data_IF_214618155946
#
_entry.id   IF_214618155946
#
_cell.length_a   1.000
_cell.length_b   1.000
_cell.length_c   1.000
_cell.angle_alpha   90.00
_cell.angle_beta   90.00
_cell.angle_gamma   90.00
#
_symmetry.space_group_name_H-M   'P 1'
#
loop_
_entity.id
_entity.type
_entity.pdbx_description
1 polymer ?
#
# COMPACT_ATOMS: atom_id res chain seq x y z
N UNK A 1 -12.80 4.06 6.00
CA UNK A 1 -12.47 2.89 5.30
C UNK A 1 -10.89 2.57 5.01
N UNK A 2 -10.18 4.31 4.97
CA UNK A 2 -9.18 4.56 4.38
C UNK A 2 -8.23 4.52 5.74
N UNK A 3 -8.54 5.00 6.87
CA UNK A 3 -7.88 5.27 8.46
C UNK A 3 -7.89 3.78 9.03
N UNK A 4 -8.64 3.00 8.55
CA UNK A 4 -8.60 1.51 8.98
C UNK A 4 -7.50 0.54 8.31
N UNK A 5 -7.40 0.77 7.06
CA UNK A 5 -6.39 0.19 5.94
C UNK A 5 -4.80 0.82 6.80
N UNK A 6 -4.94 1.60 6.84
CA UNK A 6 -3.64 2.53 7.63
C UNK A 6 -3.02 2.16 8.86
N UNK A 7 -4.27 1.71 10.11
CA UNK A 7 -4.16 1.11 11.39
C UNK A 7 -3.37 0.13 11.15
N UNK A 8 -4.13 -0.74 10.50
CA UNK A 8 -4.01 -2.07 10.11
C UNK A 8 -2.22 -2.28 9.28
N UNK A 9 -2.05 -1.32 8.55
CA UNK A 9 -0.69 -1.55 8.01
C UNK A 9 0.22 -1.31 8.93
N UNK A 10 0.20 -0.06 10.08
CA UNK A 10 0.79 0.23 11.14
C UNK A 10 1.08 -0.95 12.28
N UNK A 11 -0.17 -1.67 12.46
CA UNK A 11 0.25 -2.50 13.52
C UNK A 11 0.54 -3.80 13.01
N UNK A 12 0.76 -4.04 11.15
CA UNK A 12 1.71 -4.67 10.87
C UNK A 12 2.93 -4.44 11.07
N UNK A 13 3.36 -3.87 10.68
CA UNK A 13 5.05 -3.29 11.37
C UNK A 13 5.52 -3.06 12.31
N UNK A 14 3.95 -2.62 13.26
CA UNK A 14 4.90 -2.92 15.12
C UNK A 14 4.65 -4.38 15.43
N UNK A 15 3.83 -5.00 14.79
CA UNK A 15 4.33 -6.25 14.68
C UNK A 15 5.29 -7.34 14.64
N UNK A 16 5.50 -6.57 13.56
CA UNK A 16 6.85 -7.30 12.87
C UNK A 16 8.15 -6.85 13.83
N UNK A 17 8.32 -5.69 14.05
CA UNK A 17 9.21 -4.70 14.98
C UNK A 17 9.35 -5.32 16.37
N UNK A 18 8.11 -5.66 17.05
CA UNK A 18 8.12 -6.11 17.86
C UNK A 18 8.86 -7.97 18.28
N UNK A 19 8.68 -8.37 16.80
CA UNK A 19 8.94 -9.90 16.51
C UNK A 19 10.51 -9.71 16.25
N UNK A 20 10.91 -8.98 15.52
CA UNK A 20 12.48 -8.57 14.81
C UNK A 20 12.74 -7.50 14.66
N UNK A 21 13.15 -6.43 15.82
CA UNK A 21 13.24 -5.54 15.35
C UNK A 21 14.59 -5.23 14.62
N UNK A 22 15.66 -5.26 14.66
CA UNK A 22 16.52 -5.42 14.01
C UNK A 22 16.52 -5.71 12.17
N UNK A 23 15.40 -6.45 12.14
CA UNK A 23 15.06 -6.69 10.71
C UNK A 23 14.14 -5.85 9.87
N UNK A 24 13.60 -5.51 10.90
CA UNK A 24 12.38 -4.44 10.50
C UNK A 24 13.08 -2.76 10.40
N UNK A 25 13.83 -2.60 11.04
CA UNK A 25 15.32 -1.62 10.91
C UNK A 25 15.77 -1.29 9.75
N UNK A 26 16.18 -2.46 9.11
CA UNK A 26 16.96 -2.48 8.46
C UNK A 26 16.13 -2.47 7.22
N UNK A 27 14.63 -2.56 7.33
CA UNK A 27 13.83 -3.03 6.23
C UNK A 27 13.88 -1.54 5.59
N UNK A 28 13.11 -1.13 6.98
CA UNK A 28 12.51 0.41 6.56
C UNK A 28 14.26 1.75 6.39
N UNK A 29 15.23 0.97 6.56
CA UNK A 29 16.53 1.92 5.91
C UNK A 29 16.88 1.26 4.80
N UNK A 30 15.84 0.70 3.98
CA UNK A 30 16.50 0.29 2.57
C UNK A 30 17.82 -0.50 2.46
N UNK A 31 18.17 -1.37 3.96
CA UNK A 31 19.56 -2.15 4.13
C UNK A 31 19.11 -3.80 3.81
N UNK A 32 17.86 -4.48 3.92
CA UNK A 32 17.70 -5.41 3.90
C UNK A 32 18.07 -5.94 2.15
N UNK A 33 18.31 -7.31 1.83
CA UNK A 33 19.35 -7.16 1.35
C UNK A 33 18.04 -7.96 0.48
N UNK A 34 16.77 -7.97 1.52
CA UNK A 34 15.54 -9.14 0.51
C UNK A 34 14.90 -7.67 -0.41
N UNK A 35 14.54 -8.71 -1.99
CA UNK A 35 13.83 -7.31 -2.74
C UNK A 35 12.05 -7.28 -2.47
N UNK A 36 11.53 -8.40 -1.80
CA UNK A 36 10.07 -8.32 -1.35
C UNK A 36 10.12 -6.97 -0.41
N UNK A 37 11.44 -6.78 0.78
CA UNK A 37 10.84 -5.67 1.86
C UNK A 37 11.06 -4.39 1.22
N UNK A 38 11.86 -4.22 0.45
CA UNK A 38 11.63 -2.86 -0.47
C UNK A 38 10.78 -2.36 -1.21
N UNK A 39 9.56 -3.81 -1.81
CA UNK A 39 8.48 -3.81 -1.99
C UNK A 39 7.46 -2.92 -1.10
N UNK A 40 7.44 -3.92 -0.05
CA UNK A 40 6.72 -3.71 1.37
C UNK A 40 6.90 -2.04 1.83
N UNK A 41 8.03 -1.78 2.03
CA UNK A 41 8.69 -0.54 2.81
C UNK A 41 8.19 0.96 1.51
N UNK A 42 8.22 0.65 0.33
CA UNK A 42 7.50 1.24 -0.74
C UNK A 42 5.82 1.75 -0.87
N UNK A 43 5.35 0.45 -0.85
CA UNK A 43 4.37 0.18 -0.49
C UNK A 43 3.50 1.29 0.55
N UNK A 44 4.18 0.59 1.97
CA UNK A 44 4.03 1.06 3.34
C UNK A 44 3.86 3.03 2.94
N UNK A 45 5.20 3.84 2.60
CA UNK A 45 5.05 4.76 2.60
C UNK A 45 4.25 5.71 1.76
N UNK A 46 3.92 4.63 0.36
CA UNK A 46 3.12 5.15 -0.50
C UNK A 46 1.33 5.50 0.17
N UNK A 47 0.99 4.22 0.99
CA UNK A 47 -0.03 4.45 1.67
C UNK A 47 0.06 5.85 2.82
N UNK A 48 1.09 5.79 3.54
CA UNK A 48 1.11 6.73 4.41
C UNK A 48 0.96 8.39 3.57
N UNK A 49 1.25 8.60 2.63
CA UNK A 49 1.50 9.38 1.57
C UNK A 49 -0.05 9.77 0.92
N UNK A 50 -0.39 8.75 0.94
CA UNK A 50 -2.29 8.70 0.44
C UNK A 50 -3.09 8.95 1.84
N UNK A 51 -2.74 8.61 2.69
CA UNK A 51 -3.62 8.99 3.71
C UNK A 51 -3.04 10.69 4.50
N UNK A 52 -2.06 11.11 4.34
CA UNK A 52 -1.58 12.59 4.65
C UNK A 52 -2.47 13.47 3.88
N UNK A 53 -2.45 13.18 2.35
CA UNK A 53 -2.99 14.04 0.91
C UNK A 53 -4.44 13.62 1.18
N UNK A 54 -4.84 12.68 1.68
CA UNK A 54 -6.24 12.55 2.27
C UNK A 54 -6.51 13.62 3.30
N UNK A 55 -5.86 13.58 4.49
CA UNK A 55 -6.34 14.64 4.88
C UNK A 55 -6.18 16.25 4.32
N UNK A 56 -5.10 16.50 3.89
CA UNK A 56 -5.14 17.92 3.16
C UNK A 56 -6.06 18.01 1.87
N UNK A 57 -6.95 17.42 1.75
CA UNK A 57 -7.90 17.15 0.61
C UNK A 57 -8.81 18.83 0.87
N UNK A 58 -8.89 19.33 1.74
CA UNK A 58 -9.56 20.97 1.78
C UNK A 58 -8.73 22.27 1.41
N UNK A 59 -7.16 21.60 1.35
CA UNK A 59 -6.08 22.64 0.95
C UNK A 59 -5.37 22.29 -0.48
N UNK A 60 -5.64 21.11 -0.61
CA UNK A 60 -5.32 20.80 -2.42
C UNK A 60 -6.63 20.82 -3.31
N UNK A 61 -6.29 21.46 -4.49
CA UNK A 61 -7.49 22.19 -5.35
C UNK A 61 -7.63 20.45 -5.34
N UNK A 62 -9.12 20.24 -5.97
CA UNK A 62 -9.67 18.88 -6.56
C UNK A 62 -8.94 18.57 -7.67
N UNK A 63 -8.60 19.16 -8.63
CA UNK A 63 -8.11 18.91 -9.75
C UNK A 63 -6.43 17.91 -9.63
N UNK A 64 -5.97 18.36 -8.56
CA UNK A 64 -4.82 18.26 -8.06
C UNK A 64 -4.95 16.84 -7.14
N UNK A 65 -5.69 16.92 -6.20
CA UNK A 65 -5.67 16.09 -4.59
C UNK A 65 -6.14 14.51 -5.94
N UNK A 66 -6.95 14.99 -6.75
CA UNK A 66 -8.11 13.86 -6.92
C UNK A 66 -7.20 12.88 -7.67
N UNK A 67 -6.30 13.07 -8.85
CA UNK A 67 -5.05 12.21 -9.53
C UNK A 67 -4.06 11.69 -8.62
N UNK A 68 -3.91 12.53 -7.60
CA UNK A 68 -2.49 12.17 -6.80
C UNK A 68 -2.65 11.37 -5.99
N UNK A 69 -3.69 11.55 -5.09
CA UNK A 69 -4.67 10.54 -4.08
C UNK A 69 -4.74 9.21 -4.94
N UNK A 70 -5.13 9.05 -5.77
CA UNK A 70 -5.42 7.85 -6.96
C UNK A 70 -4.40 7.14 -7.19
N UNK A 71 -3.30 7.83 -8.06
CA UNK A 71 -1.98 7.67 -8.10
C UNK A 71 -1.04 6.84 -6.72
N UNK A 72 -1.56 7.41 -5.73
CA UNK A 72 -0.81 7.17 -4.67
C UNK A 72 -1.62 5.67 -4.00
N UNK A 73 -2.75 5.73 -3.83
CA UNK A 73 -3.49 4.19 -4.05
C UNK A 73 -3.21 2.91 -4.86
N UNK A 74 -3.05 3.43 -6.06
CA UNK A 74 -2.93 2.55 -7.20
C UNK A 74 -1.34 1.92 -7.03
N UNK A 75 -0.56 2.98 -6.57
CA UNK A 75 1.35 2.06 -6.93
C UNK A 75 1.22 1.63 -5.07
N UNK A 76 0.96 1.59 -4.60
CA UNK A 76 0.57 1.30 -2.79
C UNK A 76 0.13 -0.28 -2.92
N UNK A 77 -1.28 -0.59 -3.61
CA UNK A 77 -1.78 -1.55 -3.75
C UNK A 77 -0.52 -2.12 -4.61
N UNK A 78 -0.42 -1.70 -5.72
CA UNK A 78 0.80 -2.89 -6.48
C UNK A 78 1.96 -3.62 -5.84
N UNK A 79 2.50 -2.95 -4.87
CA UNK A 79 4.04 -3.18 -4.10
C UNK A 79 3.56 -3.72 -3.31
N UNK A 80 2.07 -3.78 -2.82
CA UNK A 80 1.68 -4.86 -1.66
C UNK A 80 1.34 -6.35 -2.12
N UNK A 81 0.75 -6.66 -3.46
CA UNK A 81 0.72 -7.63 -4.64
C UNK A 81 2.50 -8.25 -4.89
N UNK A 82 3.47 -6.78 -5.36
CA UNK A 82 4.46 -7.97 -5.37
C UNK A 82 5.21 -8.05 -3.99
N UNK A 83 5.37 -7.16 -3.49
CA UNK A 83 5.57 -7.82 -1.82
C UNK A 83 5.31 -9.01 -1.27
N UNK A 84 4.21 -8.83 -1.32
CA UNK A 84 2.99 -10.40 -1.14
C UNK A 84 3.61 -11.66 -1.98
N UNK A 85 3.49 -11.61 -3.24
CA UNK A 85 3.96 -12.26 -4.14
C UNK A 85 5.91 -12.96 -3.99
N UNK A 86 6.20 -12.17 -3.84
CA UNK A 86 7.65 -12.51 -3.67
C UNK A 86 8.18 -13.02 -2.35
N UNK A 87 6.77 -13.25 -1.44
CA UNK A 87 7.07 -13.85 -0.50
C UNK A 87 6.86 -15.65 -0.46
N UNK A 88 7.84 -16.49 -0.06
CA UNK A 88 8.14 -17.68 -0.03
C UNK A 88 8.28 -18.67 1.15
N UNK A 89 7.48 -19.72 1.23
CA UNK A 89 7.60 -20.57 2.23
C UNK A 89 6.50 -20.19 3.78
N UNK A 90 6.48 -18.84 3.63
CA UNK A 90 5.70 -18.75 5.13
C UNK A 90 3.90 -18.29 5.02
N UNK A 91 3.85 -18.13 3.62
CA UNK A 91 2.37 -17.84 3.06
C UNK A 91 2.02 -19.12 2.19
N UNK A 92 1.01 -20.21 2.42
CA UNK A 92 0.44 -21.07 1.32
C UNK A 92 0.01 -20.28 0.06
N UNK A 93 0.79 -21.16 -1.09
CA UNK A 93 0.37 -20.80 -1.94
C UNK A 93 -0.72 -19.96 -2.67
N UNK A 94 -2.00 -21.15 -2.30
CA UNK A 94 -2.97 -20.52 -3.42
C UNK A 94 -3.74 -19.45 -2.26
N UNK A 95 -3.97 -19.24 -1.01
CA UNK A 95 -3.91 -18.59 0.20
C UNK A 95 -3.40 -17.15 -0.45
N UNK A 96 -1.94 -17.08 -0.88
CA UNK A 96 -1.28 -15.75 -1.26
C UNK A 96 -1.70 -15.06 -2.93
N UNK A 97 -2.39 -16.24 -3.76
CA UNK A 97 -2.76 -16.17 -5.34
C UNK A 97 -4.39 -15.07 -4.76
N UNK A 98 -4.89 -15.89 -4.06
CA UNK A 98 -6.09 -15.39 -3.55
C UNK A 98 -6.33 -13.74 -3.22
N UNK A 99 -5.23 -13.56 -1.83
CA UNK A 99 -5.23 -12.36 -1.40
C UNK A 99 -4.91 -11.25 -2.13
N UNK A 100 -3.51 -11.32 -3.34
CA UNK A 100 -3.30 -10.89 -4.61
C UNK A 100 -4.38 -10.31 -5.56
N UNK A 101 -5.14 -11.36 -5.61
CA UNK A 101 -6.51 -11.71 -6.70
C UNK A 101 -7.55 -10.33 -5.95
N UNK A 102 -7.67 -10.33 -5.05
CA UNK A 102 -8.76 -9.52 -3.97
C UNK A 102 -8.17 -8.25 -3.94
N UNK A 103 -6.94 -7.50 -4.14
CA UNK A 103 -6.41 -6.91 -3.82
C UNK A 103 -6.41 -6.13 -5.44
N UNK A 104 -6.08 -6.75 -6.25
CA UNK A 104 -6.00 -6.45 -7.71
C UNK A 104 -7.67 -6.46 -8.20
N UNK A 105 -8.24 -6.53 -8.02
CA UNK A 105 -9.75 -7.05 -8.28
C UNK A 105 -10.68 -5.08 -7.36
N UNK A 106 -10.34 -5.20 -6.44
CA UNK A 106 -10.56 -3.99 -5.59
C UNK A 106 -9.53 -2.95 -5.87
N UNK A 107 -8.59 -3.01 -6.28
CA UNK A 107 -8.16 -1.99 -7.00
C UNK A 107 -8.50 -1.62 -8.74
N UNK A 108 -9.01 -2.25 -9.26
CA UNK A 108 -9.77 -2.19 -10.63
C UNK A 108 -10.95 -1.78 -10.44
N UNK A 109 -11.83 -1.88 -9.30
CA UNK A 109 -13.06 -1.40 -8.72
C UNK A 109 -13.13 0.10 -8.66
N UNK A 110 -11.82 0.49 -8.08
CA UNK A 110 -11.80 1.50 -7.16
C UNK A 110 -11.30 2.78 -8.11
N UNK A 111 -10.24 1.77 -9.14
CA UNK A 111 -9.45 2.89 -9.84
C UNK A 111 -10.41 3.32 -11.17
N UNK A 112 -11.20 2.19 -11.62
CA UNK A 112 -12.14 2.61 -12.40
C UNK A 112 -13.34 3.91 -11.78
N UNK A 113 -13.93 3.76 -10.75
CA UNK A 113 -14.23 4.94 -9.90
C UNK A 113 -13.48 6.22 -9.87
N UNK A 114 -12.55 5.87 -9.44
CA UNK A 114 -11.91 7.33 -9.53
C UNK A 114 -11.69 7.79 -10.71
N UNK A 115 -11.16 7.38 -12.00
CA UNK A 115 -11.18 7.63 -13.35
C UNK A 115 -12.30 8.59 -13.79
N UNK A 116 -13.79 7.85 -13.42
CA UNK A 116 -15.00 8.42 -14.12
C UNK A 116 -15.07 9.36 -13.34
N UNK A 117 -14.83 9.75 -12.31
CA UNK A 117 -14.73 11.05 -11.59
C UNK A 117 -13.60 11.85 -12.00
N UNK A 118 -12.63 11.37 -12.43
CA UNK A 118 -11.57 12.89 -12.73
C UNK A 118 -11.94 13.14 -14.07
N UNK A 119 -12.68 12.09 -15.19
CA UNK A 119 -13.34 12.83 -16.26
C UNK A 119 -14.12 13.38 -16.07
N UNK A 120 -14.94 14.29 -15.39
CA UNK A 120 -16.03 14.99 -14.94
C UNK A 120 -15.82 16.09 -14.18
N UNK A 121 -14.83 17.00 -14.22
CA UNK A 121 -13.84 17.78 -13.33
C UNK A 121 -13.16 18.91 -14.51
#
# INVERSE_FOLDING_TARGET
>A
MGAAILALALAHVAGLWLYSPEDITDALLLRALTTFSAWGVAGFAGLLAAGIVSTLRRQIPPRIWRPLHLGLAVASALCAVIHAWLIFGVIEPNNKALLCLVILASLAVGASSGLRLLRRS
#
